data_IF_629461380614
#
_entry.id   IF_629461380614
#
_cell.length_a   1.000
_cell.length_b   1.000
_cell.length_c   1.000
_cell.angle_alpha   90.00
_cell.angle_beta   90.00
_cell.angle_gamma   90.00
#
_symmetry.space_group_name_H-M   'P 1'
#
loop_
_entity.id
_entity.type
_entity.pdbx_description
1 polymer ?
#
# COMPACT_ATOMS: atom_id res chain seq x y z
N UNK A 1 -5.23 9.96 -16.25
CA UNK A 1 -6.54 9.59 -17.58
C UNK A 1 -6.75 10.85 -18.29
N UNK A 2 -6.59 10.65 -19.68
CA UNK A 2 -6.46 11.59 -20.80
C UNK A 2 -7.84 12.86 -20.67
N UNK A 3 -7.14 14.00 -20.63
CA UNK A 3 -8.21 14.63 -20.38
C UNK A 3 -8.79 15.00 -18.78
N UNK A 4 -7.82 14.36 -17.84
CA UNK A 4 -8.75 14.59 -16.49
C UNK A 4 -7.22 15.95 -16.10
N UNK A 5 -7.97 16.51 -15.18
CA UNK A 5 -6.63 17.88 -14.29
C UNK A 5 -6.10 17.27 -13.71
N UNK A 6 -4.63 17.95 -13.78
CA UNK A 6 -4.09 18.06 -13.26
C UNK A 6 -3.27 19.12 -11.65
N UNK A 7 -4.01 18.46 -10.70
CA UNK A 7 -3.71 18.98 -9.48
C UNK A 7 -2.93 18.59 -8.81
N UNK A 8 -2.07 19.30 -7.40
CA UNK A 8 -1.39 18.89 -6.16
C UNK A 8 -2.44 18.97 -5.12
N UNK A 9 -3.00 19.80 -4.87
CA UNK A 9 -3.75 20.10 -3.75
C UNK A 9 -5.45 20.32 -4.86
N UNK A 10 -6.30 19.89 -3.91
CA UNK A 10 -7.90 20.39 -4.12
C UNK A 10 -8.83 20.63 -2.82
N UNK A 11 -9.69 21.31 -2.59
CA UNK A 11 -10.74 21.24 -1.63
C UNK A 11 -11.77 20.66 -1.64
N UNK A 12 -12.36 19.53 -1.23
CA UNK A 12 -13.45 18.96 -1.65
C UNK A 12 -14.23 19.12 -0.15
N UNK A 13 -16.11 19.12 -0.34
CA UNK A 13 -17.08 19.05 0.23
C UNK A 13 -17.38 17.99 1.13
N UNK A 14 -17.86 17.95 2.53
CA UNK A 14 -17.83 16.80 3.09
C UNK A 14 -18.67 15.47 2.71
N UNK A 15 -19.37 15.61 1.59
CA UNK A 15 -20.16 14.39 0.91
C UNK A 15 -19.38 14.17 -0.28
N UNK A 16 -18.58 15.17 -0.77
CA UNK A 16 -17.74 14.58 -2.09
C UNK A 16 -16.80 13.57 -1.83
N UNK A 17 -16.35 12.54 -2.96
CA UNK A 17 -15.99 11.20 -3.13
C UNK A 17 -15.17 11.88 -4.68
N UNK A 18 -13.13 11.61 -4.62
CA UNK A 18 -12.80 11.85 -5.07
C UNK A 18 -11.83 10.66 -5.65
N UNK A 19 -11.73 10.52 -7.08
CA UNK A 19 -10.46 9.22 -7.63
C UNK A 19 -9.39 10.12 -7.81
N UNK A 20 -8.39 9.73 -7.46
CA UNK A 20 -7.16 10.06 -7.47
C UNK A 20 -6.37 9.55 -8.17
N UNK A 21 -5.60 10.05 -9.22
CA UNK A 21 -4.37 8.74 -10.16
C UNK A 21 -2.99 9.32 -10.36
N UNK A 22 -1.88 8.37 -9.93
CA UNK A 22 -0.94 9.15 -9.65
C UNK A 22 -0.46 9.19 -10.99
N UNK A 23 -0.17 10.52 -12.27
CA UNK A 23 0.02 10.33 -13.56
C UNK A 23 1.81 9.86 -13.43
N UNK A 24 1.87 9.03 -14.49
CA UNK A 24 2.80 7.78 -14.58
C UNK A 24 3.09 6.83 -13.24
N UNK A 25 2.16 6.16 -12.64
CA UNK A 25 2.33 5.40 -11.49
C UNK A 25 3.06 6.06 -10.38
N UNK A 26 3.22 5.01 -9.48
CA UNK A 26 3.96 5.01 -8.18
C UNK A 26 5.78 5.82 -8.69
N UNK A 27 5.97 6.41 -8.08
CA UNK A 27 6.86 8.09 -8.36
C UNK A 27 6.73 8.94 -9.47
N UNK A 28 5.41 8.77 -9.81
CA UNK A 28 5.26 9.64 -11.00
C UNK A 28 5.79 9.57 -12.01
N UNK A 29 5.92 10.72 -12.89
CA UNK A 29 6.78 10.86 -14.28
C UNK A 29 8.31 10.15 -14.50
N UNK A 30 8.56 10.51 -13.22
CA UNK A 30 10.14 10.29 -13.43
C UNK A 30 10.72 8.46 -12.30
N UNK A 31 9.28 7.96 -12.49
CA UNK A 31 9.56 6.92 -11.34
C UNK A 31 10.50 6.98 -9.76
N UNK A 32 10.31 7.92 -9.16
CA UNK A 32 11.10 8.38 -7.90
C UNK A 32 10.41 7.28 -6.80
N UNK A 33 11.73 6.26 -6.89
CA UNK A 33 11.33 5.91 -5.48
C UNK A 33 11.92 6.85 -4.25
N UNK A 34 11.01 5.86 -2.63
CA UNK A 34 11.30 6.98 -1.61
C UNK A 34 9.70 6.96 -0.57
N UNK A 35 9.44 7.94 0.23
CA UNK A 35 8.38 8.05 0.88
C UNK A 35 7.54 9.74 1.03
N UNK A 36 6.43 9.47 0.13
CA UNK A 36 5.72 10.78 -0.15
C UNK A 36 4.73 10.89 1.05
N UNK A 37 4.66 12.16 1.42
CA UNK A 37 3.74 12.66 2.21
C UNK A 37 2.64 13.29 1.39
N UNK A 38 1.51 12.48 1.52
CA UNK A 38 -0.14 12.98 1.36
C UNK A 38 -0.83 13.83 2.72
N UNK A 39 -1.27 14.71 2.71
CA UNK A 39 -2.06 15.60 3.95
C UNK A 39 -2.90 16.32 3.53
N UNK A 40 -4.01 16.64 4.59
CA UNK A 40 -4.60 17.70 4.55
C UNK A 40 -3.97 18.62 4.50
N UNK A 41 -4.04 19.81 3.51
CA UNK A 41 -3.36 21.11 3.47
C UNK A 41 -3.76 22.24 4.51
N UNK A 42 -4.82 21.59 5.22
CA UNK A 42 -5.09 23.05 6.60
C UNK A 42 -4.29 22.12 7.64
N UNK A 43 -3.32 23.21 8.55
CA UNK A 43 -2.84 22.73 9.39
C UNK A 43 -3.07 21.71 10.70
N UNK A 44 -4.24 22.52 11.19
CA UNK A 44 -4.85 21.47 12.09
C UNK A 44 -5.57 20.13 12.22
N UNK A 45 -6.02 19.95 10.96
CA UNK A 45 -6.41 18.60 10.71
C UNK A 45 -5.26 17.35 10.22
N UNK A 46 -3.69 18.10 10.11
CA UNK A 46 -2.70 17.43 9.67
C UNK A 46 -1.89 16.75 11.01
N UNK A 47 -2.43 17.91 11.79
CA UNK A 47 -1.80 17.84 13.11
C UNK A 47 -2.71 16.98 13.79
N UNK A 48 -3.83 16.80 13.78
CA UNK A 48 -4.87 15.49 14.09
C UNK A 48 -4.33 14.39 13.09
N UNK A 49 -3.52 14.15 12.60
CA UNK A 49 -3.46 12.95 12.18
C UNK A 49 -3.80 12.39 10.48
N UNK A 50 -4.65 13.69 9.66
CA UNK A 50 -4.96 13.49 8.39
C UNK A 50 -3.88 13.59 7.85
N UNK A 51 -3.17 12.40 7.44
CA UNK A 51 -1.92 12.32 6.64
C UNK A 51 -1.43 10.91 6.86
N UNK A 52 -0.62 10.89 5.71
CA UNK A 52 0.35 9.29 5.91
C UNK A 52 1.08 9.22 4.67
N UNK A 53 2.44 8.44 4.69
CA UNK A 53 2.94 7.81 3.38
C UNK A 53 2.65 7.20 2.39
N UNK A 54 2.99 7.58 1.52
CA UNK A 54 3.00 6.83 0.37
C UNK A 54 4.42 6.33 0.17
N UNK A 55 4.85 5.47 0.31
CA UNK A 55 6.60 4.35 -0.29
C UNK A 55 6.24 4.02 -1.48
N UNK A 56 6.89 4.49 -2.05
CA UNK A 56 7.59 3.65 -3.56
C UNK A 56 8.68 3.16 -3.55
N UNK A 57 8.42 1.66 -3.65
CA UNK A 57 9.86 0.96 -3.55
C UNK A 57 10.50 0.95 -4.94
N UNK A 58 11.60 0.71 -4.78
CA UNK A 58 12.88 0.77 -5.99
C UNK A 58 11.71 -0.68 -7.16
N UNK A 59 12.32 -0.96 -8.22
CA UNK A 59 11.49 -1.93 -9.15
C UNK A 59 12.39 -3.44 -8.78
N UNK A 60 11.80 -4.61 -8.51
CA UNK A 60 11.90 -5.70 -8.24
C UNK A 60 12.43 -5.78 -6.34
N UNK A 61 12.19 -4.62 -5.73
CA UNK A 61 12.04 -4.63 -4.44
C UNK A 61 10.74 -5.79 -4.00
N UNK A 62 11.16 -6.72 -3.22
CA UNK A 62 9.88 -8.12 -2.92
C UNK A 62 9.46 -7.68 -1.34
N UNK A 63 9.88 -6.63 -0.75
CA UNK A 63 9.30 -5.96 0.78
C UNK A 63 7.67 -6.75 0.51
N UNK A 64 7.01 -6.32 -0.81
CA UNK A 64 5.40 -6.09 -0.71
C UNK A 64 5.64 -7.62 -1.60
N UNK A 65 4.77 -8.77 -1.14
CA UNK A 65 4.59 -9.94 -1.67
C UNK A 65 3.25 -10.15 -2.33
N UNK A 66 2.92 -10.21 -3.52
CA UNK A 66 1.35 -10.66 -3.89
C UNK A 66 1.06 -11.40 -2.93
N UNK A 67 -0.50 -11.40 -2.81
CA UNK A 67 -1.69 -12.12 -1.91
C UNK A 67 -1.56 -13.44 -2.34
N UNK A 68 -2.00 -14.27 -3.90
CA UNK A 68 -2.20 -15.02 -4.20
C UNK A 68 -0.33 -15.33 -4.65
N UNK A 69 0.05 -16.79 -3.80
CA UNK A 69 1.13 -17.22 -4.48
C UNK A 69 1.47 -17.72 -5.64
N UNK A 70 1.17 -16.88 -6.96
CA UNK A 70 1.12 -17.55 -8.47
C UNK A 70 2.22 -16.81 -8.98
N UNK A 71 3.41 -16.32 -8.92
CA UNK A 71 3.93 -15.43 -9.20
C UNK A 71 5.79 -16.11 -8.48
N UNK A 72 6.37 -15.71 -9.38
CA UNK A 72 7.95 -16.33 -9.16
C UNK A 72 8.11 -15.19 -8.60
N UNK A 73 8.49 -15.37 -6.86
CA UNK A 73 9.15 -14.99 -5.58
C UNK A 73 8.12 -15.16 -5.04
N UNK A 74 6.81 -15.41 -4.33
CA UNK A 74 6.29 -15.52 -3.98
C UNK A 74 6.27 -16.45 -2.61
N UNK A 75 6.48 -15.51 -1.11
CA UNK A 75 6.43 -16.22 -0.28
C UNK A 75 5.31 -17.00 0.39
N UNK A 76 5.03 -18.22 0.50
CA UNK A 76 3.70 -18.81 1.58
C UNK A 76 4.41 -18.67 2.88
N UNK A 77 3.48 -18.88 4.15
CA UNK A 77 3.57 -18.83 5.45
C UNK A 77 3.56 -20.57 5.17
N UNK A 78 4.45 -21.25 6.20
CA UNK A 78 4.34 -23.03 5.52
C UNK A 78 3.52 -23.10 6.72
N UNK A 79 2.51 -24.16 6.66
CA UNK A 79 1.74 -24.47 7.91
C UNK A 79 2.94 -25.40 8.45
N UNK A 80 2.86 -25.14 9.54
CA UNK A 80 3.48 -26.35 10.56
C UNK A 80 2.60 -27.49 10.79
N UNK A 81 2.96 -28.91 10.48
CA UNK A 81 2.03 -30.53 11.10
C UNK A 81 1.51 -30.11 12.20
N UNK A 82 0.43 -30.20 12.21
CA UNK A 82 0.12 -30.35 14.01
C UNK A 82 0.65 -31.61 14.46
N UNK A 83 0.97 -31.55 15.44
CA UNK A 83 1.72 -32.61 16.37
C UNK A 83 0.60 -33.45 16.78
N UNK A 84 0.94 -34.70 16.18
CA UNK A 84 -0.21 -35.85 16.14
C UNK A 84 0.00 -35.81 17.77
N UNK A 85 -1.26 -36.08 18.31
CA UNK A 85 -1.73 -36.41 19.67
C UNK A 85 -1.41 -37.99 19.57
N UNK A 86 -0.66 -38.32 20.07
CA UNK A 86 -0.51 -40.12 20.57
C UNK A 86 -1.02 -39.94 21.88
N UNK A 87 -2.10 -40.83 21.77
CA UNK A 87 -2.98 -40.93 23.30
C UNK A 87 -2.32 -41.93 24.21
N UNK A 88 -2.01 -41.54 25.71
CA UNK A 88 -1.10 -42.28 26.21
C UNK A 88 -1.63 -43.68 26.45
N UNK A 89 -2.70 -44.18 26.19
CA UNK A 89 -3.37 -45.28 26.31
C UNK A 89 -2.77 -46.20 25.68
N UNK A 90 -1.69 -46.03 24.57
CA UNK A 90 -0.75 -47.03 24.07
C UNK A 90 0.75 -46.98 24.09
N UNK A 91 0.75 -46.77 25.21
CA UNK A 91 2.50 -47.33 26.18
C UNK A 91 2.49 -48.21 26.94
#
# INVERSE_FOLDING_TARGET
>A
MPGADMISVVEYAGSEILDVFIRGGAGGPYRQVGDFVWSNARLPYTQSGQWGYLRVLPTGDARIQPLSASGAGARQAEVLPEPQAIPTAMK
#
